data_IF_626756042561
#
_entry.id   IF_626756042561
#
_cell.length_a   1.000
_cell.length_b   1.000
_cell.length_c   1.000
_cell.angle_alpha   90.00
_cell.angle_beta   90.00
_cell.angle_gamma   90.00
#
_symmetry.space_group_name_H-M   'P 1'
#
loop_
_entity.id
_entity.type
_entity.pdbx_description
1 polymer ?
#
# COMPACT_ATOMS: atom_id res chain seq x y z
N UNK A 1 -12.06 1.76 38.00
CA UNK A 1 -12.66 2.96 36.53
C UNK A 1 -11.28 3.50 36.81
N UNK A 2 -10.40 3.03 35.38
CA UNK A 2 -8.75 3.25 35.42
C UNK A 2 -9.27 4.69 34.57
N UNK A 3 -8.85 5.64 34.64
CA UNK A 3 -8.63 6.68 33.90
C UNK A 3 -7.47 6.44 32.36
N UNK A 4 -8.45 5.57 31.16
CA UNK A 4 -8.10 6.32 29.72
C UNK A 4 -7.49 7.41 29.35
N UNK A 5 -6.86 7.79 30.31
CA UNK A 5 -5.92 9.33 29.47
C UNK A 5 -5.53 8.97 28.25
N UNK A 6 -5.68 9.07 27.15
CA UNK A 6 -4.97 9.07 25.39
C UNK A 6 -4.06 10.22 25.78
N UNK A 7 -2.83 9.11 25.30
CA UNK A 7 -1.47 10.04 25.48
C UNK A 7 -1.36 10.68 24.17
N UNK A 8 -1.73 11.81 23.97
CA UNK A 8 -1.62 12.64 22.96
C UNK A 8 0.38 13.01 22.57
N UNK A 9 0.33 12.31 21.20
CA UNK A 9 1.75 12.01 20.67
C UNK A 9 1.42 13.49 19.50
N UNK A 10 2.62 14.01 20.25
CA UNK A 10 3.17 15.30 18.44
C UNK A 10 4.15 14.87 18.03
N UNK A 11 3.99 15.13 16.48
CA UNK A 11 5.04 14.31 15.55
C UNK A 11 5.75 15.11 14.85
N UNK A 12 6.62 15.89 14.50
CA UNK A 12 6.96 16.55 13.18
C UNK A 12 6.99 15.98 12.25
N UNK A 13 6.08 16.07 11.23
CA UNK A 13 6.20 15.61 9.79
C UNK A 13 6.78 16.65 8.99
N UNK A 14 7.80 16.05 7.36
CA UNK A 14 7.89 16.75 6.57
C UNK A 14 6.58 17.74 6.03
N UNK A 15 7.10 19.11 5.69
CA UNK A 15 6.04 19.95 5.16
C UNK A 15 4.97 19.58 4.18
N UNK A 16 5.46 18.62 3.11
CA UNK A 16 4.83 17.71 2.00
C UNK A 16 3.61 16.85 2.50
N UNK A 17 4.57 15.99 3.73
CA UNK A 17 3.28 15.38 4.53
C UNK A 17 2.14 16.29 5.31
N UNK A 18 2.49 17.32 6.04
CA UNK A 18 1.76 18.37 6.48
C UNK A 18 0.82 18.92 5.41
N UNK A 19 1.24 19.11 4.33
CA UNK A 19 0.21 19.48 3.36
C UNK A 19 -1.05 18.87 2.40
N UNK A 20 -0.08 17.04 2.87
CA UNK A 20 -1.30 16.05 2.01
C UNK A 20 -1.88 15.87 3.57
N UNK A 21 -1.68 15.77 4.50
CA UNK A 21 -2.90 15.92 5.73
C UNK A 21 -3.68 16.94 5.78
N UNK A 22 -3.69 18.38 5.90
CA UNK A 22 -4.44 19.16 5.55
C UNK A 22 -5.45 19.02 4.63
N UNK A 23 -5.29 18.34 3.46
CA UNK A 23 -5.93 17.90 2.37
C UNK A 23 -7.32 16.78 2.92
N UNK A 24 -6.54 16.11 4.18
CA UNK A 24 -8.01 15.04 4.51
C UNK A 24 -8.55 15.59 5.58
N UNK A 25 -8.68 16.89 5.97
CA UNK A 25 -9.54 17.35 7.05
C UNK A 25 -9.78 16.56 7.92
N UNK A 26 -11.30 16.31 8.16
CA UNK A 26 -11.44 15.68 9.83
C UNK A 26 -10.65 14.24 9.71
N UNK A 27 -10.02 13.66 8.97
CA UNK A 27 -9.69 12.08 8.87
C UNK A 27 -7.64 12.45 8.98
N UNK A 28 -7.36 13.10 9.18
CA UNK A 28 -5.83 13.49 8.86
C UNK A 28 -5.07 12.89 10.75
N UNK A 29 -6.04 12.68 11.18
CA UNK A 29 -5.83 12.07 12.82
C UNK A 29 -5.32 10.79 11.99
N UNK A 30 -6.43 9.74 11.64
CA UNK A 30 -6.37 8.37 11.55
C UNK A 30 -5.69 8.06 10.12
N UNK A 31 -5.07 9.22 9.33
CA UNK A 31 -4.28 8.95 8.18
C UNK A 31 -2.79 9.30 8.98
N UNK A 32 -2.80 10.29 9.98
CA UNK A 32 -1.15 10.12 10.68
C UNK A 32 -1.01 8.75 11.41
N UNK A 33 -2.01 8.29 12.15
CA UNK A 33 -1.88 7.34 12.90
C UNK A 33 -1.41 5.79 11.84
N UNK A 34 -2.33 5.69 10.99
CA UNK A 34 -1.80 4.83 9.42
C UNK A 34 -0.34 5.21 8.99
N UNK A 35 -0.60 5.98 8.96
CA UNK A 35 1.40 6.41 8.45
C UNK A 35 2.45 5.83 9.45
N UNK A 36 1.93 6.35 10.81
CA UNK A 36 2.83 6.06 12.13
C UNK A 36 2.67 4.27 12.23
N UNK A 37 1.77 3.44 11.78
CA UNK A 37 1.59 1.98 11.93
C UNK A 37 2.87 1.66 10.87
N UNK A 38 2.42 2.03 9.79
CA UNK A 38 3.25 2.14 8.52
C UNK A 38 4.96 2.04 8.61
N UNK A 39 5.34 3.13 9.00
CA UNK A 39 6.47 3.32 9.06
C UNK A 39 7.43 2.62 10.57
N UNK A 40 6.48 2.56 11.94
CA UNK A 40 7.01 1.10 12.58
C UNK A 40 6.84 -0.08 12.13
N UNK A 41 6.13 -0.22 11.08
CA UNK A 41 6.57 -2.03 11.13
C UNK A 41 7.70 -1.88 9.85
N UNK A 42 8.24 -0.94 8.81
CA UNK A 42 9.56 -1.04 7.98
C UNK A 42 10.52 -0.62 9.33
N UNK A 43 10.60 0.00 10.32
CA UNK A 43 11.68 0.46 10.71
C UNK A 43 11.79 -0.64 11.84
N UNK A 44 11.25 -1.74 12.24
CA UNK A 44 11.10 -3.07 13.20
C UNK A 44 11.81 -4.16 11.96
N UNK A 45 11.25 -4.06 11.19
CA UNK A 45 12.43 -5.16 10.19
C UNK A 45 12.20 -4.60 8.47
N UNK A 46 13.48 -4.57 8.01
CA UNK A 46 13.50 -3.90 6.62
C UNK A 46 13.48 -4.92 5.89
N UNK A 47 12.97 -6.29 6.09
CA UNK A 47 12.77 -7.34 5.23
C UNK A 47 10.67 -7.42 4.88
N UNK A 48 10.40 -6.65 5.81
CA UNK A 48 8.68 -6.52 5.75
C UNK A 48 8.15 -6.10 4.97
N UNK A 49 7.79 -6.69 3.60
CA UNK A 49 7.41 -6.55 2.67
C UNK A 49 6.34 -5.21 2.70
N UNK A 50 6.26 -4.08 1.84
CA UNK A 50 5.51 -3.23 2.40
C UNK A 50 3.83 -3.37 1.88
N UNK A 51 3.73 -3.98 0.56
CA UNK A 51 2.91 -5.01 0.58
C UNK A 51 1.45 -4.91 1.29
N UNK A 52 1.92 -5.94 2.65
CA UNK A 52 0.70 -6.33 3.36
C UNK A 52 0.55 -4.98 4.52
N UNK A 53 1.45 -4.39 5.01
CA UNK A 53 0.83 -2.94 5.43
C UNK A 53 0.20 -1.60 4.28
N UNK A 54 0.12 -1.88 2.74
CA UNK A 54 -0.28 -1.23 2.04
C UNK A 54 -1.77 -1.69 2.05
N UNK A 55 -1.79 -2.82 1.93
CA UNK A 55 -2.73 -3.87 1.72
C UNK A 55 -4.07 -3.95 3.01
N UNK A 56 -3.05 -3.39 4.22
CA UNK A 56 -4.12 -3.57 5.48
C UNK A 56 -4.77 -1.96 5.40
N UNK A 57 -4.13 -0.92 5.10
CA UNK A 57 -4.69 0.31 4.98
C UNK A 57 -5.60 0.72 3.78
N UNK A 58 -4.85 -0.24 2.39
CA UNK A 58 -6.39 -0.17 1.39
C UNK A 58 -7.44 -0.95 1.86
N UNK A 59 -7.33 -1.95 2.83
CA UNK A 59 -8.58 -2.94 3.32
C UNK A 59 -9.45 -2.05 3.94
N UNK A 60 -9.01 -1.12 5.07
CA UNK A 60 -9.32 -0.62 5.59
C UNK A 60 -10.21 0.81 5.05
N UNK A 61 -9.65 1.10 4.20
CA UNK A 61 -10.47 2.54 3.23
C UNK A 61 -11.66 1.96 2.47
N UNK A 62 -11.29 0.77 1.98
CA UNK A 62 -12.81 0.18 1.42
C UNK A 62 -13.57 -0.45 2.15
N UNK A 63 -13.45 -0.77 3.79
CA UNK A 63 -14.13 -1.46 4.72
C UNK A 63 -15.13 0.27 4.90
N UNK A 64 -14.35 1.32 5.11
CA UNK A 64 -14.93 2.17 5.37
C UNK A 64 -15.83 3.40 4.17
N UNK A 65 -15.37 2.76 2.70
CA UNK A 65 -16.33 3.68 1.13
C UNK A 65 -17.83 2.38 1.56
N UNK A 66 -17.26 1.32 2.05
CA UNK A 66 -18.21 0.25 1.73
C UNK A 66 -19.48 0.67 3.14
N UNK A 67 -19.18 0.88 4.25
CA UNK A 67 -19.89 1.41 5.21
C UNK A 67 -20.60 2.32 4.77
N UNK A 68 -19.99 3.77 4.42
CA UNK A 68 -20.41 4.36 3.89
C UNK A 68 -21.82 4.71 2.52
N UNK A 69 -20.89 3.71 1.51
CA UNK A 69 -22.06 3.45 0.46
C UNK A 69 -23.38 2.67 1.21
N UNK A 70 -23.30 1.71 2.09
CA UNK A 70 -24.20 1.28 2.50
C UNK A 70 -25.39 2.06 3.11
N UNK A 71 -24.44 3.22 4.23
CA UNK A 71 -25.29 4.13 5.28
C UNK A 71 -26.13 4.78 3.98
N UNK A 72 -25.69 5.39 3.27
CA UNK A 72 -26.41 6.31 2.08
C UNK A 72 -27.48 5.16 1.46
N UNK A 73 -27.14 4.00 1.53
CA UNK A 73 -27.73 3.31 0.61
C UNK A 73 -29.13 2.77 1.38
N UNK A 74 -29.08 2.39 2.58
CA UNK A 74 -30.36 2.54 3.55
C UNK A 74 -31.28 4.29 3.74
N UNK A 75 -30.33 5.15 3.83
CA UNK A 75 -30.93 6.40 3.70
C UNK A 75 -31.49 6.56 2.85
N UNK A 76 -31.26 6.04 1.37
CA UNK A 76 -31.95 6.04 0.22
C UNK A 76 -33.09 5.00 -0.07
N UNK A 77 -33.14 3.95 0.61
CA UNK A 77 -34.40 3.17 0.82
C UNK A 77 -35.35 3.87 1.55
N UNK A 78 -34.98 4.26 2.72
CA UNK A 78 -35.70 5.05 3.62
C UNK A 78 -36.60 6.09 2.95
N UNK A 79 -35.77 6.52 2.42
CA UNK A 79 -37.06 8.13 1.78
C UNK A 79 -37.84 7.36 0.47
N UNK A 80 -36.99 5.89 -0.35
CA UNK A 80 -38.23 5.35 -0.97
C UNK A 80 -39.28 4.94 -0.86
N UNK A 81 -39.34 4.60 0.31
CA UNK A 81 -40.34 3.95 1.30
C UNK A 81 -41.27 4.93 1.69
N UNK A 82 -41.05 5.92 1.95
CA UNK A 82 -41.57 7.49 2.93
C UNK A 82 -42.65 7.51 1.55
N UNK A 83 -41.89 7.61 0.45
CA UNK A 83 -42.28 8.02 -0.79
C UNK A 83 -43.61 6.77 -1.39
N UNK A 84 -43.62 5.97 -1.61
CA UNK A 84 -44.26 4.83 -1.99
C UNK A 84 -45.82 4.84 -0.77
N UNK A 85 -45.21 5.18 0.79
CA UNK A 85 -46.48 5.43 1.43
C UNK A 85 -47.06 6.38 0.89
N UNK A 86 -46.84 7.74 0.73
CA UNK A 86 -47.37 8.91 0.38
C UNK A 86 -47.97 8.71 -1.09
N UNK A 87 -47.19 8.18 -1.82
CA UNK A 87 -48.03 7.99 -3.34
C UNK A 87 -49.57 7.06 -3.05
N UNK A 88 -49.17 5.93 -2.10
CA UNK A 88 -50.35 5.44 -1.95
C UNK A 88 -51.51 6.38 -0.79
N UNK A 89 -51.35 7.06 -0.70
CA UNK A 89 -52.12 8.11 0.73
C UNK A 89 -52.52 8.90 -0.76
N UNK A 90 -51.85 9.14 -1.73
CA UNK A 90 -52.42 10.24 -2.62
C UNK A 90 -53.56 9.63 -3.76
N UNK A 91 -53.25 7.89 -3.93
CA UNK A 91 -54.32 7.51 -4.88
C UNK A 91 -54.99 6.86 -4.03
N UNK A 92 -55.39 6.95 -2.73
CA UNK A 92 -56.37 6.82 -1.99
C UNK A 92 -57.33 8.13 -1.61
N UNK A 93 -57.07 9.51 -2.46
CA UNK A 93 -57.51 10.35 -2.37
C UNK A 93 -57.33 11.39 -1.22
N UNK A 94 -56.15 11.16 -0.35
CA UNK A 94 -55.98 11.46 0.81
C UNK A 94 -54.57 12.37 0.69
N UNK A 95 -53.78 12.26 0.30
CA UNK A 95 -52.36 12.98 0.16
C UNK A 95 -52.32 14.46 -1.03
N UNK A 96 -51.11 14.63 -1.00
CA UNK A 96 -50.33 16.33 -1.37
C UNK A 96 -50.58 16.29 -2.37
N UNK A 97 -50.56 17.74 -3.56
CA UNK A 97 -50.72 17.73 -4.84
C UNK A 97 -49.65 17.15 -5.46
N UNK A 98 -50.13 16.66 -6.05
CA UNK A 98 -49.22 15.91 -7.80
C UNK A 98 -48.07 17.28 -7.74
N UNK A 99 -48.24 17.96 -8.29
CA UNK A 99 -47.15 19.31 -8.31
C UNK A 99 -46.02 19.55 -7.38
N UNK A 100 -46.30 19.11 -6.36
CA UNK A 100 -44.93 19.19 -4.87
C UNK A 100 -44.20 17.75 -5.00
N UNK A 101 -45.08 16.24 -5.61
CA UNK A 101 -44.01 15.32 -5.69
C UNK A 101 -43.00 15.40 -6.82
N UNK A 102 -43.63 16.02 -8.11
CA UNK A 102 -42.80 16.48 -9.14
C UNK A 102 -41.73 17.21 -9.01
N UNK A 103 -41.99 17.91 -7.63
CA UNK A 103 -40.96 19.24 -7.46
C UNK A 103 -39.76 18.09 -6.43
N UNK A 104 -40.14 17.05 -5.62
CA UNK A 104 -39.56 16.18 -4.89
C UNK A 104 -38.71 15.40 -5.78
N UNK A 105 -39.20 15.11 -6.86
CA UNK A 105 -38.98 13.86 -7.71
C UNK A 105 -37.55 14.80 -8.62
N UNK A 106 -37.50 15.73 -8.85
CA UNK A 106 -36.47 16.73 -9.33
C UNK A 106 -35.80 17.07 -8.47
N UNK A 107 -35.78 17.02 -7.17
CA UNK A 107 -34.65 17.61 -6.13
C UNK A 107 -34.13 16.14 -6.00
N UNK A 108 -35.07 14.71 -5.88
CA UNK A 108 -34.23 13.36 -5.82
C UNK A 108 -32.99 13.42 -6.71
N UNK A 109 -34.11 13.51 -8.46
CA UNK A 109 -32.85 13.26 -9.25
C UNK A 109 -31.42 14.15 -9.27
N UNK A 110 -31.93 15.71 -8.59
CA UNK A 110 -30.26 16.53 -8.92
C UNK A 110 -29.89 15.70 -8.04
N UNK A 111 -30.05 15.72 -6.44
CA UNK A 111 -29.11 14.80 -5.76
C UNK A 111 -28.59 13.60 -5.99
N UNK A 112 -29.27 12.44 -6.71
CA UNK A 112 -28.62 11.72 -7.53
C UNK A 112 -27.01 11.62 -8.55
N UNK A 113 -27.80 12.83 -9.39
CA UNK A 113 -26.64 13.30 -10.17
C UNK A 113 -25.16 14.03 -9.49
N UNK A 114 -25.92 14.50 -8.25
CA UNK A 114 -24.64 15.26 -7.53
C UNK A 114 -23.75 14.23 -6.52
N UNK A 115 -24.34 12.98 -6.31
CA UNK A 115 -23.91 11.61 -5.84
C UNK A 115 -22.72 11.08 -6.39
N UNK A 116 -23.61 10.73 -8.05
CA UNK A 116 -22.82 10.23 -9.17
C UNK A 116 -21.36 11.16 -9.18
N UNK A 117 -21.44 12.28 -9.47
CA UNK A 117 -20.41 13.23 -10.01
C UNK A 117 -19.47 12.88 -8.90
N UNK A 118 -19.71 13.40 -7.49
CA UNK A 118 -18.98 13.15 -6.30
C UNK A 118 -18.16 11.85 -6.09
N UNK A 119 -19.05 10.52 -6.03
CA UNK A 119 -18.11 9.53 -6.67
C UNK A 119 -17.36 9.21 -7.71
N UNK A 120 -17.51 9.73 -8.79
CA UNK A 120 -16.51 9.50 -9.94
C UNK A 120 -15.58 10.60 -9.57
N UNK A 121 -15.50 11.81 -9.03
CA UNK A 121 -14.37 12.60 -8.46
C UNK A 121 -13.82 11.93 -7.58
N UNK A 122 -13.82 10.75 -6.36
CA UNK A 122 -13.36 10.59 -5.94
C UNK A 122 -12.74 9.20 -6.26
N UNK A 123 -12.90 8.48 -7.30
CA UNK A 123 -12.38 7.58 -7.33
C UNK A 123 -11.34 7.66 -8.79
N UNK A 124 -11.50 9.20 -9.26
CA UNK A 124 -10.44 9.64 -10.17
C UNK A 124 -9.44 9.71 -9.35
N UNK A 125 -9.43 10.73 -8.23
CA UNK A 125 -8.73 11.24 -7.31
C UNK A 125 -7.82 9.53 -6.50
N UNK A 126 -8.90 8.97 -6.28
CA UNK A 126 -8.15 7.57 -5.64
C UNK A 126 -7.66 6.84 -6.49
N UNK A 127 -7.51 6.86 -7.97
CA UNK A 127 -6.84 6.36 -8.64
C UNK A 127 -5.41 6.58 -8.89
N UNK A 128 -5.48 8.35 -9.41
CA UNK A 128 -4.18 9.04 -9.70
C UNK A 128 -3.67 8.65 -8.28
N UNK A 129 -3.98 8.26 -6.75
CA UNK A 129 -2.98 8.44 -5.77
C UNK A 129 -2.84 6.99 -5.32
N UNK A 130 -3.35 5.90 -6.41
CA UNK A 130 -2.36 5.04 -6.24
C UNK A 130 -1.53 4.50 -7.13
N UNK A 131 -1.68 5.12 -8.72
CA UNK A 131 -0.89 5.37 -9.28
C UNK A 131 0.31 6.18 -8.99
N UNK A 132 0.01 7.03 -7.78
CA UNK A 132 1.54 7.93 -7.67
C UNK A 132 2.14 7.25 -6.41
N UNK A 133 1.74 6.42 -6.01
CA UNK A 133 2.45 5.49 -4.84
C UNK A 133 2.79 4.03 -5.42
N UNK A 134 2.43 3.94 -5.98
CA UNK A 134 2.53 2.51 -7.26
C UNK A 134 4.13 2.98 -7.88
N UNK A 135 4.05 4.44 -8.53
CA UNK A 135 5.51 4.81 -9.09
C UNK A 135 6.42 5.27 -8.02
N UNK A 136 5.83 5.91 -6.37
CA UNK A 136 6.73 5.89 -5.97
C UNK A 136 7.45 4.80 -4.91
N UNK A 137 6.62 3.77 -4.96
CA UNK A 137 6.96 2.39 -4.19
C UNK A 137 8.07 1.32 -5.46
N UNK A 138 7.79 1.70 -7.09
CA UNK A 138 8.69 1.21 -7.91
C UNK A 138 9.98 2.12 -8.01
N UNK A 139 9.81 3.07 -7.89
CA UNK A 139 11.44 4.14 -7.46
C UNK A 139 11.89 3.64 -6.35
N UNK A 140 11.41 3.93 -5.26
CA UNK A 140 12.23 3.52 -3.88
C UNK A 140 12.65 2.26 -3.79
N UNK A 141 11.79 1.04 -4.50
CA UNK A 141 12.56 -0.09 -4.88
C UNK A 141 13.57 -0.32 -5.88
N UNK A 142 13.75 0.41 -6.62
CA UNK A 142 14.67 0.72 -8.11
C UNK A 142 16.11 1.59 -6.74
N UNK A 143 15.47 2.30 -6.61
CA UNK A 143 16.45 2.89 -5.52
C UNK A 143 17.53 2.69 -4.20
N UNK A 144 16.62 1.37 -3.65
CA UNK A 144 17.02 0.20 -2.61
C UNK A 144 17.77 -0.73 -2.97
N UNK A 145 16.72 -1.26 -4.06
CA UNK A 145 17.36 -2.74 -4.66
C UNK A 145 18.38 -2.90 -5.89
N UNK A 146 18.72 -1.88 -6.55
CA UNK A 146 19.74 -1.96 -7.86
C UNK A 146 21.28 -2.08 -7.39
N UNK A 147 21.26 -3.07 -6.62
CA UNK A 147 22.96 -3.68 -6.44
C UNK A 147 23.01 -4.71 -7.66
N UNK A 148 24.01 -3.82 -8.52
CA UNK A 148 24.12 -4.02 -9.60
C UNK A 148 25.22 -5.47 -9.85
N UNK A 149 25.67 -6.18 -8.82
CA UNK A 149 26.97 -6.83 -8.69
C UNK A 149 25.54 -8.25 -8.09
N UNK A 150 24.80 -7.74 -7.41
CA UNK A 150 24.00 -8.81 -6.82
C UNK A 150 22.94 -9.54 -7.90
N UNK A 151 22.52 -8.63 -8.72
CA UNK A 151 21.31 -8.86 -9.70
C UNK A 151 22.68 -9.80 -11.29
N UNK A 152 23.39 -9.36 -11.39
CA UNK A 152 24.35 -10.08 -12.03
C UNK A 152 24.78 -11.70 -11.31
N UNK A 153 24.93 -11.60 -10.19
CA UNK A 153 24.95 -13.18 -9.42
C UNK A 153 23.75 -13.61 -9.55
N UNK A 154 22.58 -13.32 -9.11
CA UNK A 154 21.52 -13.97 -9.53
C UNK A 154 21.15 -14.32 -10.56
N UNK A 155 21.02 -13.79 -11.63
CA UNK A 155 21.36 -13.74 -13.25
C UNK A 155 21.79 -15.03 -13.79
N UNK A 156 22.75 -15.19 -12.65
CA UNK A 156 23.94 -16.31 -13.12
C UNK A 156 23.60 -17.55 -12.47
N UNK A 157 23.09 -17.62 -10.86
CA UNK A 157 22.63 -18.77 -10.51
C UNK A 157 21.53 -19.07 -11.12
N UNK A 158 20.59 -18.45 -11.63
CA UNK A 158 18.67 -18.88 -12.72
C UNK A 158 19.81 -19.71 -13.80
N UNK A 159 20.75 -19.16 -14.40
CA UNK A 159 21.24 -19.57 -15.67
C UNK A 159 22.04 -21.01 -15.59
N UNK A 160 22.83 -21.02 -14.66
CA UNK A 160 23.22 -21.78 -13.78
C UNK A 160 22.32 -23.38 -12.68
N UNK A 161 21.17 -23.01 -12.72
CA UNK A 161 20.47 -23.82 -12.15
C UNK A 161 21.02 -23.99 -10.36
N UNK A 162 21.29 -22.67 -9.91
CA UNK A 162 21.97 -23.07 -8.63
C UNK A 162 21.52 -22.17 -7.54
N UNK A 163 20.96 -23.27 -6.59
CA UNK A 163 20.31 -22.39 -5.22
C UNK A 163 21.38 -21.82 -4.15
N UNK A 164 22.99 -22.58 -4.21
CA UNK A 164 23.75 -22.74 -3.25
C UNK A 164 24.50 -22.30 -3.63
N UNK A 165 25.44 -21.12 -3.00
CA UNK A 165 27.31 -21.18 -3.58
C UNK A 165 28.05 -21.02 -1.94
N UNK A 166 29.26 -21.66 -2.64
CA UNK A 166 30.52 -21.35 -1.00
C UNK A 166 30.60 -19.82 -1.40
N UNK A 167 31.34 -19.31 -0.09
CA UNK A 167 31.82 -17.70 0.09
C UNK A 167 33.22 -18.25 -0.63
N UNK A 168 34.10 -17.78 -1.40
CA UNK A 168 35.50 -17.98 -1.38
C UNK A 168 36.07 -17.91 -0.44
N UNK A 169 36.01 -16.42 0.31
CA UNK A 169 36.86 -15.57 1.37
C UNK A 169 36.63 -16.63 2.87
N UNK A 170 35.28 -17.54 3.35
CA UNK A 170 35.25 -17.91 4.61
C UNK A 170 34.90 -18.94 4.18
N UNK A 171 34.64 -19.86 3.21
CA UNK A 171 34.04 -21.31 2.58
C UNK A 171 33.02 -21.46 2.93
N UNK A 172 31.95 -20.63 3.84
CA UNK A 172 30.51 -21.35 3.46
C UNK A 172 29.47 -21.14 2.61
N UNK A 173 28.56 -22.13 2.77
CA UNK A 173 27.86 -22.59 1.50
C UNK A 173 26.03 -21.04 2.09
N UNK A 174 26.22 -20.05 1.38
CA UNK A 174 24.99 -18.94 1.28
C UNK A 174 23.60 -19.67 0.63
N UNK A 175 22.41 -19.43 0.72
CA UNK A 175 21.38 -19.42 -0.10
C UNK A 175 21.16 -18.23 -0.76
N UNK A 176 21.50 -18.46 -2.04
CA UNK A 176 21.20 -17.30 -3.56
C UNK A 176 20.02 -16.80 -3.54
N UNK A 177 18.70 -17.31 -3.00
CA UNK A 177 17.96 -16.71 -2.98
C UNK A 177 17.27 -15.36 -1.90
N UNK A 178 18.15 -15.77 -0.74
CA UNK A 178 18.23 -15.14 0.45
C UNK A 178 19.30 -13.72 0.40
N UNK A 179 20.21 -13.64 -0.43
CA UNK A 179 20.71 -12.40 -0.41
C UNK A 179 20.12 -11.35 -0.58
N UNK A 180 20.74 -9.95 0.37
CA UNK A 180 19.75 -8.97 0.46
C UNK A 180 20.91 -8.14 -0.20
N UNK A 181 21.99 -8.19 -0.04
CA UNK A 181 23.79 -7.64 -0.59
C UNK A 181 24.51 -8.15 -1.23
N UNK A 182 25.19 -7.70 -2.05
CA UNK A 182 26.12 -7.84 -2.45
C UNK A 182 27.54 -8.65 -2.08
N UNK A 183 27.39 -8.57 -0.56
CA UNK A 183 27.92 -9.37 0.32
C UNK A 183 28.31 -10.32 1.26
N UNK A 184 29.08 -11.33 1.52
CA UNK A 184 29.01 -12.71 2.46
C UNK A 184 28.53 -12.10 4.46
N UNK A 185 27.09 -12.33 4.50
CA UNK A 185 26.55 -12.63 6.13
C UNK A 185 27.61 -12.96 6.85
N UNK A 186 28.74 -13.72 6.73
CA UNK A 186 29.39 -14.42 7.53
C UNK A 186 31.07 -14.07 7.97
N UNK A 187 31.44 -13.35 6.58
CA UNK A 187 32.70 -12.35 6.94
C UNK A 187 32.54 -11.08 6.09
N UNK A 188 31.71 -10.56 5.90
CA UNK A 188 31.33 -9.16 4.78
C UNK A 188 32.17 -9.09 4.19
N UNK A 189 32.99 -9.74 3.35
CA UNK A 189 33.55 -10.11 2.57
C UNK A 189 32.44 -9.41 0.87
N UNK A 190 33.23 -8.39 -0.02
CA UNK A 190 32.25 -8.06 -1.03
C UNK A 190 32.36 -9.14 -2.40
N UNK A 191 31.62 -9.64 -2.60
CA UNK A 191 31.07 -10.18 -4.03
C UNK A 191 31.30 -9.74 -5.20
N UNK A 192 31.94 -10.53 -5.84
CA UNK A 192 32.43 -9.95 -7.56
C UNK A 192 31.71 -10.46 -8.33
N UNK A 193 31.35 -12.09 -8.50
CA UNK A 193 30.85 -12.89 -9.45
C UNK A 193 30.54 -14.28 -9.18
N UNK A 194 29.66 -15.00 -9.69
CA UNK A 194 29.71 -16.46 -9.29
C UNK A 194 29.86 -17.46 -10.66
N UNK A 195 30.89 -18.32 -9.99
CA UNK A 195 31.56 -19.43 -10.69
C UNK A 195 30.67 -20.50 -10.59
N UNK A 196 30.26 -20.41 -11.66
CA UNK A 196 29.35 -21.69 -11.85
C UNK A 196 29.84 -23.37 -11.44
N UNK A 197 29.22 -24.39 -11.06
CA UNK A 197 30.35 -25.90 -11.09
C UNK A 197 30.61 -26.54 -12.29
N UNK A 198 32.22 -26.77 -12.15
CA UNK A 198 32.86 -26.96 -12.94
C UNK A 198 32.64 -28.64 -12.78
N UNK A 199 32.33 -29.21 -13.92
CA UNK A 199 32.08 -30.58 -14.35
C UNK A 199 30.88 -31.39 -13.30
N UNK A 200 31.29 -32.62 -13.13
CA UNK A 200 30.09 -33.66 -12.86
C UNK A 200 29.93 -33.77 -11.40
N UNK A 201 31.28 -33.33 -10.83
CA UNK A 201 30.49 -32.64 -8.68
C UNK A 201 31.42 -31.45 -8.69
N UNK A 202 31.43 -30.24 -9.24
CA UNK A 202 31.81 -29.18 -8.88
C UNK A 202 30.54 -28.59 -7.96
N UNK A 203 30.95 -27.39 -7.08
CA UNK A 203 30.29 -26.53 -6.43
C UNK A 203 30.50 -25.27 -6.89
N UNK A 204 29.33 -24.38 -7.04
CA UNK A 204 29.25 -22.99 -7.57
C UNK A 204 29.92 -22.29 -6.02
N UNK A 205 30.61 -20.97 -6.53
CA UNK A 205 31.38 -20.09 -5.59
C UNK A 205 31.52 -18.85 -6.15
N UNK A 206 30.96 -18.19 -5.12
CA UNK A 206 31.05 -16.55 -4.97
C UNK A 206 32.55 -16.42 -4.82
N UNK A 207 32.18 -15.25 -5.76
CA UNK A 207 33.82 -14.96 -5.62
C UNK A 207 34.04 -13.48 -5.39
N UNK A 208 34.96 -13.22 -4.74
CA UNK A 208 35.25 -11.58 -3.81
C UNK A 208 35.93 -10.70 -5.05
N UNK A 209 35.48 -9.61 -4.57
CA UNK A 209 36.24 -8.39 -5.06
C UNK A 209 37.93 -8.60 -4.62
N UNK A 210 38.83 -9.07 -5.82
CA UNK A 210 40.40 -8.00 -5.57
C UNK A 210 40.65 -7.43 -4.50
N UNK A 211 40.64 -7.64 -3.47
CA UNK A 211 41.31 -6.21 -2.22
C UNK A 211 42.65 -5.92 -2.32
N UNK A 212 42.99 -4.82 -3.15
CA UNK A 212 44.17 -4.03 -3.72
C UNK A 212 44.78 -4.54 -1.93
N UNK A 213 45.92 -5.17 -1.60
CA UNK A 213 46.24 -4.75 -0.28
C UNK A 213 47.00 -3.50 -0.12
N UNK A 214 45.89 -2.92 0.83
CA UNK A 214 46.82 -1.93 1.81
C UNK A 214 48.06 -2.44 1.83
N UNK A 215 49.28 -1.11 1.62
CA UNK A 215 50.66 -1.19 1.74
C UNK A 215 50.13 -0.26 3.59
#
# INVERSE_FOLDING_TARGET
MADDAGRTLTLSVPESVADWLDGHGDDAETAAAELLIAQQSVATDPEASIEPAVASVLANRMDSITDAVIEHLESTDWAADDLEDRVGALESGQGPDPAHLRDRIGTLEDRVDDTERTVETRLDDLSEKVDRLAWIVVEERERVGSDPVLDRIRSAAHTADVDRAACEGCGRAIDLGLLGASTCPHCEAAFSDLDPPTGWFGSATLRLEEGTPDE
#
